data_IF_402391953443
#
_entry.id   IF_402391953443
#
_cell.length_a   1.000
_cell.length_b   1.000
_cell.length_c   1.000
_cell.angle_alpha   90.00
_cell.angle_beta   90.00
_cell.angle_gamma   90.00
#
_symmetry.space_group_name_H-M   'P 1'
#
loop_
_entity.id
_entity.type
_entity.pdbx_description
1 polymer ?
#
# COMPACT_ATOMS: atom_id res chain seq x y z
N UNK A 1 -9.76 -22.62 -7.83
CA UNK A 1 -10.75 -21.42 -8.30
C UNK A 1 -10.75 -20.11 -7.46
N UNK A 2 -10.91 -19.98 -6.39
CA UNK A 2 -11.22 -18.78 -5.23
C UNK A 2 -9.52 -17.78 -4.87
N UNK A 3 -8.31 -18.44 -5.11
CA UNK A 3 -6.92 -18.58 -5.31
C UNK A 3 -6.77 -17.32 -6.64
N UNK A 4 -6.98 -18.04 -7.77
CA UNK A 4 -7.15 -17.22 -9.05
C UNK A 4 -7.80 -16.16 -8.96
N UNK A 5 -9.12 -16.36 -8.23
CA UNK A 5 -10.05 -14.74 -8.64
C UNK A 5 -9.36 -14.00 -7.85
N UNK A 6 -9.00 -13.94 -6.62
CA UNK A 6 -7.96 -13.04 -5.65
C UNK A 6 -6.40 -12.65 -6.32
N UNK A 7 -5.98 -13.69 -7.24
CA UNK A 7 -4.60 -13.00 -8.15
C UNK A 7 -5.07 -12.00 -9.22
N UNK A 8 -6.53 -12.03 -9.36
CA UNK A 8 -6.59 -10.91 -10.64
C UNK A 8 -7.28 -10.13 -10.36
N UNK A 9 -8.17 -10.27 -9.09
CA UNK A 9 -8.52 -8.79 -8.26
C UNK A 9 -7.04 -8.28 -8.11
N UNK A 10 -6.42 -8.63 -7.48
CA UNK A 10 -5.08 -7.50 -6.77
C UNK A 10 -4.32 -7.30 -8.01
N UNK A 11 -4.59 -7.88 -9.12
CA UNK A 11 -3.95 -7.56 -10.42
C UNK A 11 -4.36 -6.09 -11.17
N UNK A 12 -5.22 -6.17 -11.11
CA UNK A 12 -6.37 -5.54 -11.97
C UNK A 12 -6.82 -4.05 -10.85
N UNK A 13 -6.43 -3.90 -9.71
CA UNK A 13 -6.60 -3.00 -8.38
C UNK A 13 -5.33 -2.32 -8.17
N UNK A 14 -4.20 -2.85 -9.14
CA UNK A 14 -3.06 -1.86 -9.50
C UNK A 14 -3.30 -1.41 -10.99
N UNK A 15 -3.21 -2.26 -12.05
CA UNK A 15 -3.18 -1.88 -13.19
C UNK A 15 -4.43 -1.01 -13.69
N UNK A 16 -4.98 -0.87 -13.06
CA UNK A 16 -6.31 0.68 -13.41
C UNK A 16 -5.68 1.71 -13.22
N UNK A 17 -5.22 2.15 -11.46
CA UNK A 17 -4.59 3.29 -11.78
C UNK A 17 -3.06 3.53 -12.13
N UNK A 18 -2.61 2.50 -12.70
CA UNK A 18 -1.78 3.12 -13.50
C UNK A 18 -2.05 3.01 -14.65
N UNK A 19 -2.97 2.59 -15.39
CA UNK A 19 -3.11 2.80 -17.09
C UNK A 19 -3.95 4.54 -16.80
N UNK A 20 -4.93 4.91 -15.64
CA UNK A 20 -5.31 5.78 -15.76
C UNK A 20 -4.39 7.29 -15.53
N UNK A 21 -3.53 7.21 -14.64
CA UNK A 21 -2.51 7.73 -14.25
C UNK A 21 -1.76 7.66 -15.83
N UNK A 22 -1.45 6.69 -16.64
CA UNK A 22 -1.10 7.32 -17.87
C UNK A 22 -1.80 8.00 -19.15
N UNK A 23 -3.15 7.57 -18.72
CA UNK A 23 -4.29 8.63 -19.60
C UNK A 23 -4.06 10.08 -19.47
N UNK A 24 -4.02 10.52 -17.98
CA UNK A 24 -3.92 11.44 -17.30
C UNK A 24 -3.14 12.36 -17.32
N UNK A 25 -1.93 11.72 -17.27
CA UNK A 25 -0.46 12.64 -17.14
C UNK A 25 -0.40 13.19 -18.19
N UNK A 26 -0.73 12.63 -19.18
CA UNK A 26 -0.41 13.72 -20.70
C UNK A 26 -1.47 14.98 -20.70
N UNK A 27 -2.49 14.63 -20.12
CA UNK A 27 -3.64 15.71 -20.11
C UNK A 27 -3.19 17.00 -19.02
N UNK A 28 -2.46 16.86 -17.55
CA UNK A 28 -1.93 17.90 -16.92
C UNK A 28 -0.64 18.00 -17.08
N UNK A 29 -0.34 19.44 -16.49
CA UNK A 29 0.92 19.50 -16.41
C UNK A 29 1.94 19.04 -15.01
N UNK A 30 2.76 18.79 -15.15
CA UNK A 30 4.26 17.95 -14.43
C UNK A 30 3.84 18.62 -12.86
N UNK A 31 3.77 20.22 -12.80
CA UNK A 31 4.08 20.42 -11.32
C UNK A 31 2.17 19.95 -10.94
N UNK A 32 0.99 19.83 -11.25
CA UNK A 32 -0.04 18.93 -10.67
C UNK A 32 0.33 18.00 -10.33
N UNK A 33 0.64 17.53 -11.70
CA UNK A 33 1.08 15.58 -11.58
C UNK A 33 1.81 15.41 -9.69
N UNK A 34 2.56 16.37 -9.93
CA UNK A 34 3.21 16.51 -8.39
C UNK A 34 2.44 16.75 -7.28
N UNK A 35 1.62 17.56 -6.99
CA UNK A 35 0.45 17.67 -5.73
C UNK A 35 -0.82 16.83 -6.13
N UNK A 36 -0.93 16.23 -7.34
CA UNK A 36 -2.06 14.62 -6.77
C UNK A 36 -1.10 13.94 -6.21
N UNK A 37 -0.07 13.57 -6.19
CA UNK A 37 0.61 12.53 -5.78
C UNK A 37 0.83 12.82 -4.08
N UNK A 38 0.70 14.24 -3.90
CA UNK A 38 1.11 14.62 -1.97
C UNK A 38 -0.57 14.47 -1.94
N UNK A 39 -1.84 14.96 -2.77
CA UNK A 39 -2.86 14.45 -2.11
C UNK A 39 -3.00 13.45 -1.74
N UNK A 40 -2.70 12.07 -2.41
CA UNK A 40 -3.01 10.57 -2.10
C UNK A 40 -1.69 10.60 -1.48
N UNK A 41 -0.97 10.59 -0.81
CA UNK A 41 -0.61 10.07 0.96
C UNK A 41 -0.94 10.96 2.20
N UNK A 42 -1.42 11.76 1.73
CA UNK A 42 -2.06 12.27 2.41
C UNK A 42 -3.83 11.68 2.90
N UNK A 43 -4.18 11.51 1.88
CA UNK A 43 -5.39 10.48 1.73
C UNK A 43 -5.21 9.20 2.55
N UNK A 44 -3.82 8.28 2.24
CA UNK A 44 -3.20 7.29 3.01
C UNK A 44 -3.00 7.26 4.67
N UNK A 45 -2.33 8.62 4.74
CA UNK A 45 -2.38 9.17 6.46
C UNK A 45 -3.57 8.70 6.94
N UNK A 46 -4.56 9.90 6.54
CA UNK A 46 -6.36 9.52 7.10
C UNK A 46 -6.81 8.39 7.11
N UNK A 47 -6.37 7.88 6.21
CA UNK A 47 -6.92 6.52 5.83
C UNK A 47 -6.61 5.48 7.01
N UNK A 48 -5.40 5.45 6.84
CA UNK A 48 -4.50 5.03 8.37
C UNK A 48 -5.03 5.10 9.39
N UNK A 49 -5.16 6.18 10.50
CA UNK A 49 -5.53 7.11 11.23
C UNK A 49 -7.40 6.70 10.95
N UNK A 50 -7.93 7.11 10.54
CA UNK A 50 -9.52 6.48 10.79
C UNK A 50 -9.97 5.51 11.04
N UNK A 51 -9.25 4.55 9.60
CA UNK A 51 -9.62 3.13 10.26
C UNK A 51 -8.70 2.42 11.50
N UNK A 52 -8.09 2.97 11.59
CA UNK A 52 -7.29 2.32 13.24
C UNK A 52 -7.16 0.58 12.77
N UNK A 53 -6.22 0.24 12.01
CA UNK A 53 -6.25 -1.02 11.41
C UNK A 53 -7.06 -1.88 11.71
N UNK A 54 -8.63 -1.55 11.26
CA UNK A 54 -10.00 -2.10 11.48
C UNK A 54 -9.15 -3.86 10.48
N UNK A 55 -8.95 -3.68 9.52
CA UNK A 55 -8.35 -4.78 8.31
C UNK A 55 -7.82 -5.77 9.19
N UNK A 56 -6.37 -5.61 9.61
CA UNK A 56 -5.98 -6.45 10.78
C UNK A 56 -6.72 -7.39 11.84
N UNK A 57 -7.49 -6.05 12.69
CA UNK A 57 -8.32 -6.60 13.88
C UNK A 57 -9.45 -7.60 13.68
N UNK A 58 -10.20 -7.37 12.58
CA UNK A 58 -11.47 -8.25 11.72
C UNK A 58 -10.72 -9.17 11.49
N UNK A 59 -9.35 -9.72 10.71
CA UNK A 59 -8.94 -10.81 10.78
C UNK A 59 -8.72 -11.61 11.65
N UNK A 60 -8.07 -11.43 13.58
CA UNK A 60 -7.90 -12.02 13.80
C UNK A 60 -9.27 -11.86 14.89
N UNK A 61 -9.90 -10.77 15.04
CA UNK A 61 -11.83 -11.33 16.16
C UNK A 61 -11.88 -12.10 15.23
N UNK A 62 -12.42 -12.64 14.11
CA UNK A 62 -12.99 -13.39 13.31
C UNK A 62 -12.66 -14.99 13.98
N UNK A 63 -11.56 -15.05 13.95
CA UNK A 63 -11.39 -16.65 14.44
C UNK A 63 -11.50 -16.94 15.99
N UNK A 64 -11.28 -15.86 16.70
CA UNK A 64 -10.73 -15.78 18.06
C UNK A 64 -12.39 -15.43 18.96
N UNK A 65 -13.06 -14.86 18.63
CA UNK A 65 -14.18 -14.65 19.11
C UNK A 65 -15.56 -14.88 18.77
N UNK A 66 -16.40 -14.78 19.84
CA UNK A 66 -17.91 -15.54 19.12
C UNK A 66 -18.54 -14.50 18.49
N UNK A 67 -19.07 -14.91 17.27
CA UNK A 67 -19.67 -14.11 16.60
C UNK A 67 -20.65 -12.99 17.20
N UNK A 68 -21.16 -13.09 18.36
CA UNK A 68 -21.63 -12.05 19.12
C UNK A 68 -20.68 -10.84 19.48
N UNK A 69 -19.43 -11.27 20.20
CA UNK A 69 -18.67 -10.25 20.75
C UNK A 69 -17.75 -9.88 19.34
N UNK A 70 -17.69 -10.81 18.23
CA UNK A 70 -16.91 -10.02 16.91
C UNK A 70 -17.69 -8.93 16.74
N UNK A 71 -19.48 -9.08 16.49
CA UNK A 71 -20.29 -8.06 15.91
C UNK A 71 -20.09 -7.05 16.40
N UNK A 72 -20.08 -7.14 18.48
CA UNK A 72 -19.94 -5.77 19.05
C UNK A 72 -18.68 -5.08 19.02
N UNK A 73 -17.51 -5.85 18.45
CA UNK A 73 -16.28 -5.59 18.25
C UNK A 73 -16.13 -4.49 17.50
N UNK A 74 -17.05 -5.07 16.51
CA UNK A 74 -16.65 -4.15 15.23
C UNK A 74 -17.33 -3.05 15.08
N UNK A 75 -18.63 -2.91 15.89
CA UNK A 75 -19.74 -1.75 16.07
C UNK A 75 -18.59 -0.69 17.41
N UNK A 76 -17.86 -1.39 17.83
CA UNK A 76 -16.94 -0.41 18.87
C UNK A 76 -15.90 0.52 17.66
N UNK A 77 -15.12 -0.29 16.89
CA UNK A 77 -14.52 0.10 16.27
C UNK A 77 -14.72 0.88 14.66
N UNK A 78 -15.86 0.70 14.80
CA UNK A 78 -16.41 2.01 13.79
C UNK A 78 -17.15 3.12 14.60
N UNK A 79 -16.83 2.99 15.73
CA UNK A 79 -17.29 4.50 16.74
C UNK A 79 -16.11 5.09 16.98
N UNK A 80 -15.04 4.22 17.07
CA UNK A 80 -13.77 4.84 17.12
C UNK A 80 -13.56 5.40 15.91
N UNK A 81 -13.39 4.69 14.49
CA UNK A 81 -13.19 5.58 13.63
C UNK A 81 -14.13 7.13 13.37
N UNK A 82 -15.47 6.95 13.41
CA UNK A 82 -16.03 8.13 13.25
C UNK A 82 -15.41 9.01 14.72
N UNK A 83 -15.05 9.01 15.94
CA UNK A 83 -14.38 9.82 16.91
C UNK A 83 -12.96 10.11 16.19
N UNK A 84 -12.23 9.71 15.65
CA UNK A 84 -10.96 9.61 14.86
C UNK A 84 -11.33 11.13 13.88
N UNK A 85 -12.38 10.83 12.55
CA UNK A 85 -12.63 11.50 11.90
C UNK A 85 -13.09 12.68 12.43
N UNK A 86 -13.90 12.86 14.02
CA UNK A 86 -14.39 14.57 14.32
C UNK A 86 -13.05 14.85 14.58
N UNK A 87 -11.97 14.41 15.55
CA UNK A 87 -11.18 14.65 16.27
C UNK A 87 -9.74 15.04 15.17
N UNK A 88 -9.79 14.52 13.85
CA UNK A 88 -8.87 15.12 12.77
C UNK A 88 -9.95 16.38 11.97
N UNK A 89 -11.12 16.40 12.06
CA UNK A 89 -11.41 17.63 11.53
C UNK A 89 -11.55 19.05 12.65
N UNK A 90 -11.81 18.73 13.94
CA UNK A 90 -11.39 19.81 14.76
C UNK A 90 -9.88 19.99 14.54
N UNK A 91 -8.93 19.05 14.71
CA UNK A 91 -7.73 19.30 14.49
C UNK A 91 -7.26 20.29 13.22
N UNK A 92 -8.07 20.29 11.98
CA UNK A 92 -7.74 20.75 10.69
C UNK A 92 -7.84 22.34 10.79
N UNK A 93 -8.99 22.67 11.45
CA UNK A 93 -9.49 23.86 12.07
C UNK A 93 -8.06 24.90 12.37
N UNK A 94 -6.86 24.44 12.75
CA UNK A 94 -6.04 24.84 13.31
C UNK A 94 -4.89 24.75 12.31
N UNK A 95 -5.01 23.87 11.05
CA UNK A 95 -4.21 24.00 9.80
C UNK A 95 -4.72 24.57 8.24
N UNK A 96 -3.96 25.97 8.16
CA UNK A 96 -4.34 26.54 7.11
C UNK A 96 -3.55 26.15 5.58
N UNK A 97 -2.98 24.93 5.65
CA UNK A 97 -2.25 24.94 4.31
C UNK A 97 -3.58 24.15 3.30
N UNK A 98 -4.52 23.60 3.73
CA UNK A 98 -5.49 22.89 3.02
C UNK A 98 -6.43 23.15 2.51
N UNK A 99 -6.99 23.39 1.79
CA UNK A 99 -8.48 24.04 1.96
C UNK A 99 -9.47 23.23 2.66
N UNK A 100 -9.93 22.84 3.91
CA UNK A 100 -11.01 22.04 4.70
C UNK A 100 -11.83 21.45 3.72
N UNK A 101 -12.23 22.00 2.75
CA UNK A 101 -13.23 21.25 1.90
C UNK A 101 -12.50 20.03 1.31
N UNK A 102 -11.27 19.68 1.18
CA UNK A 102 -10.40 18.98 1.11
C UNK A 102 -10.51 17.63 1.79
N UNK A 103 -10.07 18.49 3.38
CA UNK A 103 -9.86 17.13 4.71
C UNK A 103 -11.14 16.68 4.98
N UNK A 104 -11.93 17.53 4.72
CA UNK A 104 -13.08 17.16 5.07
C UNK A 104 -13.65 15.61 4.18
N UNK A 105 -13.58 15.93 2.67
CA UNK A 105 -13.89 15.10 1.59
C UNK A 105 -13.08 13.84 1.93
N UNK A 106 -11.77 14.07 2.26
CA UNK A 106 -11.14 12.92 2.29
C UNK A 106 -10.74 11.97 3.46
N UNK A 107 -11.46 12.64 4.63
CA UNK A 107 -11.72 12.34 6.14
C UNK A 107 -12.84 11.52 5.94
N UNK A 108 -13.83 11.88 5.27
CA UNK A 108 -15.38 10.88 5.30
C UNK A 108 -15.39 9.82 3.88
N UNK A 109 -14.38 10.10 3.16
CA UNK A 109 -13.59 8.97 2.27
C UNK A 109 -12.85 7.65 2.80
N UNK A 110 -12.63 8.46 3.91
CA UNK A 110 -11.70 7.32 4.34
C UNK A 110 -12.25 6.66 6.01
N UNK A 111 -13.54 6.81 6.26
CA UNK A 111 -14.55 6.30 7.36
C UNK A 111 -14.88 5.54 6.47
N UNK A 112 -16.16 5.98 5.28
CA UNK A 112 -16.98 4.58 4.37
C UNK A 112 -15.40 3.96 3.92
N UNK A 113 -14.10 4.10 3.66
CA UNK A 113 -13.34 3.05 3.38
C UNK A 113 -12.84 2.06 4.72
N UNK A 114 -12.86 2.56 5.87
CA UNK A 114 -13.08 2.06 7.67
C UNK A 114 -14.31 0.90 7.50
N UNK A 115 -14.93 1.50 6.91
CA UNK A 115 -16.30 0.49 6.56
C UNK A 115 -15.86 -0.78 5.74
N UNK A 116 -15.68 -0.35 4.22
CA UNK A 116 -15.07 -1.42 3.28
C UNK A 116 -14.17 -2.55 3.76
N UNK A 117 -13.33 -1.88 4.60
CA UNK A 117 -12.11 -3.18 5.15
C UNK A 117 -12.30 -3.89 6.04
N UNK A 118 -13.39 -3.47 6.97
CA UNK A 118 -14.25 -4.42 7.66
C UNK A 118 -14.92 -5.49 6.88
N UNK A 119 -15.59 -5.32 5.94
CA UNK A 119 -16.50 -6.25 5.04
C UNK A 119 -15.30 -6.79 4.28
N UNK A 120 -14.51 -6.33 3.40
CA UNK A 120 -13.76 -6.82 2.68
C UNK A 120 -12.71 -7.99 3.37
N UNK A 121 -12.01 -7.96 5.08
CA UNK A 121 -11.76 -8.77 5.45
C UNK A 121 -12.43 -10.04 6.27
N UNK A 122 -13.61 -9.64 6.10
CA UNK A 122 -14.89 -10.24 7.02
C UNK A 122 -14.97 -11.43 5.28
N UNK A 123 -15.01 -11.24 4.60
CA UNK A 123 -15.30 -11.48 3.38
C UNK A 123 -14.23 -12.90 2.51
N UNK A 124 -13.00 -12.58 3.06
CA UNK A 124 -11.51 -12.33 2.73
C UNK A 124 -11.86 -14.46 3.85
N UNK A 125 -11.89 -13.94 5.33
CA UNK A 125 -11.92 -14.61 6.20
C UNK A 125 -12.82 -15.94 5.72
N UNK A 126 -14.01 -15.25 5.01
CA UNK A 126 -15.33 -16.47 4.86
C UNK A 126 -14.51 -16.88 3.27
N UNK A 127 -13.45 -16.65 2.91
CA UNK A 127 -12.95 -17.23 1.23
C UNK A 127 -13.88 -16.97 0.22
N UNK A 128 -15.03 -15.64 0.33
CA UNK A 128 -15.72 -15.46 -0.61
C UNK A 128 -15.09 -14.35 -1.53
N UNK A 129 -14.23 -14.93 -2.23
CA UNK A 129 -13.53 -14.31 -3.45
C UNK A 129 -13.94 -13.61 -4.13
N UNK A 130 -15.21 -13.90 -5.05
CA UNK A 130 -16.42 -13.45 -5.80
C UNK A 130 -16.95 -11.87 -5.28
N UNK A 131 -17.32 -12.25 -3.71
CA UNK A 131 -17.83 -10.64 -3.54
C UNK A 131 -16.87 -9.70 -3.03
N UNK A 132 -15.61 -10.29 -2.65
CA UNK A 132 -14.55 -9.37 -2.31
C UNK A 132 -13.50 -8.51 -3.67
N UNK A 133 -13.80 -9.60 -4.70
CA UNK A 133 -12.97 -8.85 -5.95
C UNK A 133 -13.76 -7.70 -6.21
N UNK A 134 -15.29 -8.22 -6.14
CA UNK A 134 -16.28 -6.93 -6.57
C UNK A 134 -16.60 -5.67 -6.08
N UNK A 135 -16.07 -6.15 -4.64
CA UNK A 135 -16.50 -4.86 -3.63
C UNK A 135 -14.87 -3.95 -3.58
N UNK A 136 -13.94 -4.35 -3.93
CA UNK A 136 -12.30 -4.25 -4.02
C UNK A 136 -12.23 -3.73 -5.24
N UNK A 137 -12.99 -3.95 -6.47
CA UNK A 137 -12.85 -3.18 -7.47
C UNK A 137 -13.47 -1.95 -7.95
N UNK A 138 -15.18 -2.06 -7.33
CA UNK A 138 -15.75 -0.98 -7.48
C UNK A 138 -15.52 0.45 -6.83
N UNK A 139 -14.76 1.03 -5.98
CA UNK A 139 -14.38 1.73 -5.52
C UNK A 139 -13.20 2.73 -6.70
N UNK A 140 -11.98 1.46 -7.11
CA UNK A 140 -11.32 2.21 -8.21
C UNK A 140 -11.65 1.95 -9.38
N UNK A 141 -12.77 1.32 -10.18
CA UNK A 141 -13.10 1.48 -11.11
C UNK A 141 -13.67 2.45 -11.41
N UNK A 142 -14.94 3.44 -10.26
CA UNK A 142 -15.94 4.00 -10.20
C UNK A 142 -14.50 5.16 -10.09
N UNK A 143 -13.66 5.64 -9.51
CA UNK A 143 -12.91 6.71 -8.97
C UNK A 143 -11.83 7.28 -10.14
N UNK A 144 -11.60 6.30 -10.90
CA UNK A 144 -10.23 6.23 -11.84
C UNK A 144 -11.57 6.80 -13.51
N UNK A 145 -12.65 6.16 -13.50
CA UNK A 145 -13.18 6.16 -14.46
C UNK A 145 -13.75 7.62 -14.70
N UNK A 146 -14.45 7.92 -13.77
CA UNK A 146 -14.89 9.11 -13.19
C UNK A 146 -13.88 10.62 -13.25
N UNK A 147 -12.70 10.34 -12.51
CA UNK A 147 -11.49 11.24 -13.06
C UNK A 147 -10.88 10.76 -14.43
N UNK A 148 -10.83 10.21 -14.89
CA UNK A 148 -10.54 10.73 -16.48
C UNK A 148 -11.60 11.13 -16.87
N UNK A 149 -13.02 10.65 -17.05
CA UNK A 149 -13.86 11.81 -17.46
C UNK A 149 -13.84 12.95 -17.19
N UNK A 150 -13.52 13.81 -15.86
CA UNK A 150 -13.54 14.86 -15.33
C UNK A 150 -12.53 16.13 -15.98
N UNK A 151 -11.21 15.40 -15.95
CA UNK A 151 -10.01 15.54 -16.99
C UNK A 151 -9.93 16.18 -18.31
N UNK A 152 -10.85 15.19 -18.95
CA UNK A 152 -11.73 15.29 -20.51
C UNK A 152 -12.49 16.50 -20.09
N UNK A 153 -13.41 17.11 -19.66
CA UNK A 153 -14.22 17.87 -19.26
C UNK A 153 -13.30 19.65 -19.08
N UNK A 154 -11.96 19.31 -18.72
CA UNK A 154 -11.22 20.19 -18.58
C UNK A 154 -11.47 20.94 -16.80
N UNK A 155 -12.18 19.42 -15.81
CA UNK A 155 -12.05 19.78 -14.32
C UNK A 155 -10.15 19.93 -14.18
N UNK A 156 -9.56 20.92 -13.43
CA UNK A 156 -8.65 20.38 -12.58
C UNK A 156 -8.18 19.59 -11.91
N UNK A 157 -7.19 19.61 -11.41
CA UNK A 157 -6.84 18.42 -10.46
C UNK A 157 -7.28 18.08 -8.96
N UNK A 158 -8.07 18.99 -8.69
CA UNK A 158 -8.60 18.81 -7.32
C UNK A 158 -9.84 18.13 -7.88
N UNK A 159 -10.49 17.66 -8.99
CA UNK A 159 -11.24 16.75 -9.79
C UNK A 159 -11.23 15.36 -9.00
N UNK A 160 -9.84 14.84 -8.29
CA UNK A 160 -9.95 13.80 -8.13
C UNK A 160 -10.10 13.62 -6.76
N UNK A 161 -10.39 14.51 -5.57
CA UNK A 161 -10.85 14.39 -4.88
C UNK A 161 -12.36 14.02 -4.81
N UNK A 162 -13.19 14.55 -5.62
CA UNK A 162 -14.74 14.48 -5.91
C UNK A 162 -14.81 12.82 -6.42
N UNK A 163 -14.07 12.62 -7.51
CA UNK A 163 -13.54 11.25 -7.60
C UNK A 163 -13.73 9.80 -7.14
N UNK A 164 -12.45 10.50 -5.77
CA UNK A 164 -12.25 9.33 -5.34
C UNK A 164 -13.63 9.14 -4.10
N UNK A 165 -14.38 10.18 -3.72
CA UNK A 165 -15.16 10.15 -2.62
C UNK A 165 -16.20 9.69 -3.74
N UNK A 166 -16.49 10.44 -4.83
CA UNK A 166 -17.93 9.52 -5.52
C UNK A 166 -17.85 8.06 -5.67
N UNK A 167 -16.54 7.52 -6.01
CA UNK A 167 -16.32 5.86 -6.19
C UNK A 167 -16.01 5.25 -4.71
N UNK A 168 -16.12 5.85 -3.50
CA UNK A 168 -15.82 5.08 -2.24
C UNK A 168 -17.22 5.36 -1.60
N UNK A 169 -18.09 6.27 -2.14
CA UNK A 169 -19.36 6.66 -1.72
C UNK A 169 -20.28 5.22 -2.46
N UNK A 170 -20.11 5.09 -4.10
CA UNK A 170 -20.54 3.46 -4.89
C UNK A 170 -20.44 2.50 -3.87
N UNK A 171 -18.76 2.19 -4.02
CA UNK A 171 -18.61 1.07 -2.89
C UNK A 171 -19.06 0.56 -1.58
N UNK A 172 -19.47 2.14 -0.58
CA UNK A 172 -20.24 2.00 0.50
C UNK A 172 -21.57 1.74 0.57
N UNK A 173 -22.49 1.97 -0.61
CA UNK A 173 -23.54 1.35 -1.28
C UNK A 173 -23.89 0.48 -1.24
N UNK A 174 -22.85 -0.23 -1.94
CA UNK A 174 -23.31 -2.15 -1.69
C UNK A 174 -22.52 -2.73 -0.77
N UNK A 175 -21.77 -1.68 0.51
CA UNK A 175 -20.98 -2.34 1.99
C UNK A 175 -21.86 -2.26 2.63
N UNK A 176 -23.21 -1.02 2.51
CA UNK A 176 -24.30 -0.75 3.54
C UNK A 176 -24.94 -1.98 3.38
N UNK A 177 -25.89 -2.35 1.96
CA UNK A 177 -26.50 -3.59 1.13
C UNK A 177 -25.86 -4.88 2.25
N UNK A 178 -24.81 -5.13 1.76
CA UNK A 178 -24.07 -6.44 2.20
C UNK A 178 -24.33 -6.53 3.89
N UNK A 179 -24.17 -5.80 4.63
CA UNK A 179 -24.25 -4.98 6.16
C UNK A 179 -25.73 -5.52 6.41
N UNK A 180 -26.43 -5.03 5.76
CA UNK A 180 -27.83 -5.09 6.22
C UNK A 180 -28.48 -6.60 6.19
N UNK A 181 -28.33 -7.17 5.04
CA UNK A 181 -28.14 -8.47 4.28
C UNK A 181 -27.98 -9.54 5.66
N UNK A 182 -27.21 -9.67 5.87
CA UNK A 182 -25.98 -9.73 6.97
C UNK A 182 -26.39 -9.91 8.31
N UNK A 183 -27.14 -8.98 8.79
CA UNK A 183 -27.38 -8.62 9.96
C UNK A 183 -26.35 -8.19 11.04
N UNK A 184 -25.00 -7.93 10.19
CA UNK A 184 -24.08 -7.24 11.15
C UNK A 184 -24.37 -6.16 12.55
N UNK A 185 -25.51 -5.70 12.29
CA UNK A 185 -25.86 -4.28 13.21
C UNK A 185 -26.99 -4.71 13.84
N UNK A 186 -27.47 -5.87 13.73
CA UNK A 186 -28.61 -6.21 14.48
C UNK A 186 -28.47 -5.96 16.23
N UNK A 187 -29.57 -5.23 16.81
CA UNK A 187 -29.77 -5.47 18.32
C UNK A 187 -29.72 -6.38 18.54
N UNK A 188 -29.86 -7.40 18.76
CA UNK A 188 -30.22 -8.52 18.83
C UNK A 188 -29.58 -9.25 19.95
N UNK A 189 -28.15 -8.74 20.82
CA UNK A 189 -27.15 -8.86 21.18
C UNK A 189 -27.70 -8.65 22.53
N UNK A 190 -27.88 -9.11 23.84
CA UNK A 190 -27.63 -9.12 25.33
C UNK A 190 -26.24 -8.52 25.28
N UNK A 191 -25.14 -7.87 24.26
CA UNK A 191 -24.30 -7.40 24.79
C UNK A 191 -24.54 -5.94 24.62
N UNK A 192 -24.18 -5.38 25.08
CA UNK A 192 -24.26 -3.60 24.85
C UNK A 192 -22.93 -3.00 24.76
N UNK A 193 -23.16 -1.95 23.74
CA UNK A 193 -21.66 -1.42 23.72
C UNK A 193 -21.46 -0.32 24.94
N UNK A 194 -19.87 -0.43 25.14
CA UNK A 194 -19.64 0.35 26.28
C UNK A 194 -18.26 1.02 26.41
N UNK A 195 -17.91 2.19 26.90
CA UNK A 195 -17.12 2.88 26.99
C UNK A 195 -15.34 1.96 27.02
N UNK A 196 -15.88 1.10 28.13
CA UNK A 196 -14.41 -0.05 28.31
C UNK A 196 -14.18 -0.82 26.85
N UNK A 197 -15.04 -1.07 26.11
CA UNK A 197 -14.72 -1.52 24.77
C UNK A 197 -14.36 -0.83 23.47
N UNK A 198 -15.24 0.37 23.57
CA UNK A 198 -14.63 1.44 22.63
C UNK A 198 -13.37 1.73 22.96
N UNK A 199 -12.69 2.06 23.92
CA UNK A 199 -11.28 2.07 24.42
C UNK A 199 -10.61 0.82 23.84
N UNK A 200 -10.74 -0.56 24.22
CA UNK A 200 -10.04 -1.80 24.15
C UNK A 200 -9.83 -1.84 22.89
N UNK A 201 -10.99 -1.51 22.02
CA UNK A 201 -10.56 -1.75 20.34
C UNK A 201 -9.87 -0.70 19.80
N UNK A 202 -9.82 0.32 20.39
CA UNK A 202 -8.84 1.47 19.40
C UNK A 202 -7.61 0.86 19.78
N UNK A 203 -7.13 0.51 21.56
CA UNK A 203 -5.79 0.04 21.12
C UNK A 203 -5.73 -0.99 20.78
N UNK A 204 -6.39 -1.88 20.75
CA UNK A 204 -6.23 -3.07 19.63
C UNK A 204 -6.02 -2.60 18.40
N UNK A 205 -6.51 -1.75 17.90
CA UNK A 205 -5.75 -0.77 16.43
C UNK A 205 -4.45 -0.33 16.34
N UNK A 206 -4.43 0.58 17.87
CA UNK A 206 -3.30 1.57 17.60
C UNK A 206 -1.88 0.13 17.80
N UNK A 207 -1.98 -0.83 17.92
CA UNK A 207 -0.64 -1.83 18.73
C UNK A 207 -0.03 -2.34 17.17
N UNK A 208 -1.19 -1.94 15.90
CA UNK A 208 -0.40 -2.51 14.73
C UNK A 208 -0.38 -0.92 13.90
N UNK A 209 -0.21 0.42 14.27
CA UNK A 209 0.00 1.52 13.63
C UNK A 209 1.31 1.29 13.48
N UNK A 210 2.29 1.32 14.51
CA UNK A 210 3.91 1.04 13.98
C UNK A 210 4.52 0.54 12.68
N UNK A 211 3.97 -0.79 12.13
CA UNK A 211 3.53 -1.10 10.99
C UNK A 211 3.31 -0.38 9.67
N UNK A 212 1.93 0.12 10.14
CA UNK A 212 1.35 0.64 8.92
C UNK A 212 1.80 2.09 8.48
N UNK A 213 2.60 2.78 9.72
CA UNK A 213 3.02 4.23 9.13
C UNK A 213 4.66 3.39 9.17
N UNK A 214 5.56 2.56 9.18
CA UNK A 214 6.17 2.13 8.52
C UNK A 214 6.39 2.13 7.60
N UNK A 215 5.09 1.03 6.42
CA UNK A 215 4.96 1.15 5.51
C UNK A 215 4.32 2.33 4.80
N UNK A 216 3.59 3.16 4.90
CA UNK A 216 3.25 4.85 4.83
C UNK A 216 4.92 5.74 4.56
N UNK A 217 5.31 5.78 5.63
CA UNK A 217 7.08 6.13 5.22
C UNK A 217 7.26 6.32 4.22
N UNK A 218 7.94 4.37 4.35
CA UNK A 218 9.03 4.34 3.26
C UNK A 218 7.84 4.39 1.26
N UNK A 219 6.69 4.67 1.80
CA UNK A 219 6.01 5.35 0.01
C UNK A 219 5.43 7.00 0.22
N UNK A 220 5.82 7.04 1.23
CA UNK A 220 5.56 8.82 0.95
C UNK A 220 6.64 9.47 1.05
N UNK A 221 7.65 9.38 2.10
CA UNK A 221 8.30 10.35 2.84
C UNK A 221 8.89 10.95 1.44
N UNK A 222 9.65 10.20 0.07
CA UNK A 222 9.90 10.39 -0.66
C UNK A 222 10.18 11.59 -1.12
N UNK A 223 8.46 11.74 -1.53
CA UNK A 223 7.35 12.84 -1.83
C UNK A 223 7.96 14.02 -1.29
N UNK A 224 7.02 13.70 -0.09
CA UNK A 224 7.50 15.10 1.20
C UNK A 224 8.51 15.53 0.86
N UNK A 225 9.56 14.79 1.18
CA UNK A 225 11.17 15.50 1.05
C UNK A 225 11.51 16.18 -0.20
N UNK A 226 10.82 15.74 -1.38
CA UNK A 226 11.62 16.56 -2.79
C UNK A 226 10.29 17.12 -2.95
N UNK A 227 9.44 17.26 -2.05
CA UNK A 227 8.30 18.47 -2.04
C UNK A 227 8.49 19.55 -1.62
N UNK A 228 9.59 19.60 -0.46
CA UNK A 228 9.83 20.30 0.72
C UNK A 228 11.16 21.43 0.25
N UNK A 229 12.22 20.27 -0.35
CA UNK A 229 13.61 20.95 -1.14
C UNK A 229 13.35 21.16 -2.03
N UNK A 230 12.76 20.67 -3.11
CA UNK A 230 12.95 21.06 -4.29
C UNK A 230 11.36 21.23 -4.76
N UNK A 231 10.65 21.22 -4.27
CA UNK A 231 8.91 21.90 -5.03
C UNK A 231 8.74 20.59 -5.90
N UNK A 232 7.03 20.60 -6.11
CA UNK A 232 6.59 19.61 -6.43
C UNK A 232 6.89 19.55 -8.07
N UNK A 233 7.30 20.50 -9.05
CA UNK A 233 7.71 20.02 -10.11
C UNK A 233 8.77 18.98 -10.21
N UNK A 234 9.52 18.50 -9.08
CA UNK A 234 10.34 17.58 -8.90
C UNK A 234 9.73 15.91 -8.33
N UNK A 235 8.62 16.68 -7.49
CA UNK A 235 7.28 15.45 -7.43
C UNK A 235 6.60 14.44 -8.30
N UNK A 236 6.65 15.65 -9.42
CA UNK A 236 5.80 14.98 -10.52
C UNK A 236 6.81 14.31 -11.74
N UNK A 237 8.14 14.83 -11.55
CA UNK A 237 8.82 14.17 -12.39
C UNK A 237 9.25 12.22 -11.53
N UNK A 238 9.68 12.85 -10.33
CA UNK A 238 9.94 11.77 -9.75
C UNK A 238 9.05 10.66 -9.49
N UNK A 239 7.83 10.47 -9.68
CA UNK A 239 6.66 9.99 -9.22
C UNK A 239 6.36 9.22 -10.47
N UNK A 240 5.98 9.76 -11.54
CA UNK A 240 5.60 9.83 -13.32
C UNK A 240 6.68 8.65 -13.45
N UNK A 241 8.47 8.41 -13.09
CA UNK A 241 9.12 7.69 -13.76
C UNK A 241 9.17 6.27 -12.56
N UNK A 242 8.57 7.00 -11.43
CA UNK A 242 8.30 5.69 -9.82
C UNK A 242 6.89 4.91 -10.25
N UNK A 243 6.00 5.74 -10.69
CA UNK A 243 4.54 5.03 -11.09
C UNK A 243 5.16 3.91 -12.69
N UNK A 244 5.57 4.92 -13.73
CA UNK A 244 6.31 3.78 -15.05
C UNK A 244 7.21 3.01 -14.54
N UNK A 245 7.67 2.91 -13.61
CA UNK A 245 8.64 1.42 -12.67
C UNK A 245 7.61 0.35 -12.03
N UNK A 246 6.79 0.73 -11.46
CA UNK A 246 5.79 -0.02 -10.49
C UNK A 246 5.55 -1.40 -11.34
N UNK A 247 5.52 -1.63 -12.57
CA UNK A 247 5.15 -2.80 -13.19
C UNK A 247 6.41 -3.75 -12.13
N UNK A 248 7.58 -3.30 -11.94
CA UNK A 248 8.24 -4.46 -11.37
C UNK A 248 8.16 -5.18 -9.88
N UNK A 249 7.61 -3.90 -9.06
CA UNK A 249 6.56 -4.50 -8.62
C UNK A 249 5.96 -5.30 -8.37
N UNK A 250 4.74 -5.28 -9.36
CA UNK A 250 3.51 -5.87 -9.66
C UNK A 250 4.22 -7.27 -9.70
N UNK A 251 4.96 -7.41 -10.80
CA UNK A 251 5.45 -8.65 -11.79
C UNK A 251 5.78 -9.46 -10.29
N UNK A 252 6.69 -8.87 -9.16
CA UNK A 252 7.18 -9.84 -8.33
C UNK A 252 6.42 -10.05 -7.26
N UNK A 253 5.20 -9.41 -7.42
CA UNK A 253 4.31 -9.74 -6.04
C UNK A 253 3.37 -10.73 -6.73
N UNK A 254 3.63 -10.65 -8.04
CA UNK A 254 2.37 -12.23 -8.66
C UNK A 254 3.21 -13.24 -8.40
N UNK A 255 4.54 -12.83 -8.91
CA UNK A 255 5.65 -14.14 -8.67
C UNK A 255 5.59 -14.23 -7.40
N UNK A 256 5.87 -13.83 -6.28
CA UNK A 256 6.11 -14.13 -4.98
C UNK A 256 5.03 -14.90 -4.49
N UNK A 257 3.45 -14.37 -4.65
CA UNK A 257 2.30 -15.01 -4.35
C UNK A 257 2.48 -16.89 -4.78
N UNK A 258 2.90 -16.96 -5.81
CA UNK A 258 2.59 -18.33 -6.66
C UNK A 258 4.05 -19.15 -5.78
N UNK A 259 5.04 -18.57 -5.61
CA UNK A 259 6.27 -19.42 -5.44
C UNK A 259 6.39 -19.31 -3.51
N UNK A 260 5.53 -18.96 -2.83
CA UNK A 260 5.67 -18.86 -1.56
C UNK A 260 5.00 -20.15 -1.04
N UNK A 261 4.33 -20.61 -1.56
CA UNK A 261 3.35 -22.21 -1.00
C UNK A 261 4.79 -23.21 -1.46
N UNK A 262 5.61 -22.94 -2.46
CA UNK A 262 6.52 -23.97 -2.99
C UNK A 262 7.64 -24.01 -2.23
N UNK A 263 7.69 -22.59 -1.92
CA UNK A 263 9.26 -22.11 -0.86
C UNK A 263 8.64 -22.57 0.58
N UNK A 264 7.32 -22.79 1.07
CA UNK A 264 7.51 -23.59 2.68
C UNK A 264 7.13 -25.32 2.08
N UNK A 265 6.98 -25.02 1.26
CA UNK A 265 6.95 -27.11 0.74
C UNK A 265 8.59 -27.54 1.27
N UNK A 266 9.35 -26.80 0.72
CA UNK A 266 11.17 -27.06 0.52
C UNK A 266 11.76 -26.54 1.87
N UNK A 267 11.00 -25.92 2.74
CA UNK A 267 11.84 -24.97 3.87
C UNK A 267 11.39 -26.64 4.87
N UNK A 268 9.80 -27.00 4.36
CA UNK A 268 9.27 -28.16 5.66
C UNK A 268 10.13 -29.42 5.05
N UNK A 269 10.18 -29.60 4.07
CA UNK A 269 11.35 -30.47 3.83
C UNK A 269 12.83 -30.62 3.88
N UNK A 270 13.36 -29.57 4.28
CA UNK A 270 14.76 -29.02 4.76
C UNK A 270 15.59 -29.46 2.99
N UNK A 271 14.98 -28.97 1.82
CA UNK A 271 15.72 -29.13 0.67
C UNK A 271 16.09 -27.78 0.40
N UNK A 272 17.59 -27.21 0.96
CA UNK A 272 18.29 -26.28 0.96
C UNK A 272 18.51 -25.96 -0.41
N UNK A 273 18.79 -26.54 -1.23
CA UNK A 273 18.98 -26.19 -2.77
C UNK A 273 18.06 -25.72 -3.46
N UNK A 274 16.67 -26.54 -3.64
CA UNK A 274 16.00 -26.31 -4.23
C UNK A 274 15.39 -24.65 -3.80
N UNK A 275 15.24 -24.62 -2.35
CA UNK A 275 15.14 -22.70 -1.74
C UNK A 275 15.89 -21.57 -2.97
N UNK A 276 17.51 -22.19 -3.05
CA UNK A 276 18.70 -21.51 -3.50
C UNK A 276 18.31 -21.43 -5.37
N UNK A 277 17.87 -22.61 -5.41
CA UNK A 277 17.25 -22.59 -6.91
C UNK A 277 16.51 -21.20 -7.09
N UNK A 278 15.21 -21.63 -6.51
CA UNK A 278 14.12 -20.69 -6.45
C UNK A 278 14.21 -19.00 -6.55
N UNK A 279 14.91 -19.15 -5.46
CA UNK A 279 15.48 -17.83 -4.95
C UNK A 279 16.75 -16.93 -6.18
N UNK A 280 17.60 -17.74 -7.33
CA UNK A 280 18.15 -17.44 -8.14
C UNK A 280 17.55 -17.51 -9.23
N UNK A 281 16.36 -18.08 -9.89
CA UNK A 281 15.49 -17.89 -10.67
C UNK A 281 14.52 -16.68 -10.74
N UNK A 282 14.06 -16.38 -9.19
CA UNK A 282 13.29 -15.25 -8.79
C UNK A 282 14.01 -14.50 -9.71
N UNK A 283 15.31 -14.24 -9.08
CA UNK A 283 16.17 -12.74 -9.04
C UNK A 283 16.50 -12.36 -10.48
N UNK A 284 16.84 -13.90 -11.62
CA UNK A 284 17.06 -13.47 -12.57
C UNK A 284 15.64 -12.87 -13.52
N UNK A 285 14.87 -13.63 -13.55
CA UNK A 285 13.40 -13.36 -13.89
C UNK A 285 13.36 -11.78 -13.69
N UNK A 286 13.07 -11.11 -12.32
CA UNK A 286 12.88 -9.78 -12.04
C UNK A 286 13.84 -9.17 -12.73
N UNK A 287 15.53 -9.10 -12.64
CA UNK A 287 16.18 -8.64 -13.53
C UNK A 287 15.91 -8.44 -14.96
N UNK A 288 15.19 -9.64 -15.50
CA UNK A 288 15.07 -9.19 -16.92
C UNK A 288 14.18 -8.04 -17.33
N UNK A 289 12.90 -8.64 -16.14
CA UNK A 289 11.79 -7.83 -16.40
C UNK A 289 12.11 -6.50 -16.05
N UNK A 290 13.13 -6.03 -15.25
CA UNK A 290 13.54 -4.82 -14.61
C UNK A 290 14.07 -4.14 -16.01
N UNK A 291 15.16 -4.98 -16.54
CA UNK A 291 15.63 -4.25 -17.97
C UNK A 291 14.76 -3.90 -18.63
N UNK A 292 13.46 -5.07 -19.48
CA UNK A 292 12.74 -5.09 -20.10
C UNK A 292 11.67 -3.81 -19.83
N UNK A 293 11.72 -3.07 -18.79
CA UNK A 293 10.68 -1.70 -18.14
C UNK A 293 11.52 -0.57 -18.16
N UNK A 294 13.03 -1.12 -17.91
CA UNK A 294 13.92 0.40 -17.82
C UNK A 294 13.58 0.68 -19.74
N UNK A 295 13.51 -0.41 -21.03
CA UNK A 295 13.61 -0.12 -21.90
C UNK A 295 12.31 0.25 -22.48
N UNK A 296 11.50 0.01 -22.11
CA UNK A 296 9.95 0.53 -22.22
C UNK A 296 9.91 1.89 -21.74
N UNK A 297 10.32 2.29 -21.05
CA UNK A 297 10.33 3.30 -19.80
C UNK A 297 11.13 4.78 -20.99
N UNK A 298 11.79 4.49 -21.48
CA UNK A 298 13.27 4.91 -22.34
C UNK A 298 12.20 5.58 -23.66
N UNK A 299 11.50 4.65 -24.39
CA UNK A 299 10.43 4.67 -25.48
C UNK A 299 9.67 5.38 -25.33
N UNK A 300 8.31 5.21 -24.19
CA UNK A 300 7.61 5.56 -23.87
C UNK A 300 7.59 7.03 -23.07
N UNK A 301 8.60 7.36 -22.97
CA UNK A 301 9.15 9.20 -22.33
C UNK A 301 9.24 9.67 -23.54
N UNK A 302 9.78 9.33 -24.63
CA UNK A 302 10.86 9.85 -25.58
C UNK A 302 9.61 10.39 -26.33
N UNK A 303 8.63 8.80 -26.72
CA UNK A 303 7.97 9.14 -27.72
C UNK A 303 6.68 10.07 -27.79
N UNK A 304 6.03 10.14 -26.14
CA UNK A 304 4.81 10.26 -25.63
C UNK A 304 4.30 11.30 -24.63
N UNK A 305 5.45 11.32 -23.98
CA UNK A 305 5.39 12.42 -22.44
C UNK A 305 6.71 13.05 -22.90
N UNK A 306 6.42 14.01 -23.42
CA UNK A 306 8.18 14.75 -24.33
C UNK A 306 7.53 16.40 -23.03
N UNK A 307 6.64 16.06 -21.90
CA UNK A 307 6.87 17.02 -20.95
C UNK A 307 7.78 16.24 -19.65
N UNK A 308 8.03 15.35 -19.73
CA UNK A 308 8.54 14.50 -18.54
C UNK A 308 10.25 13.86 -19.47
N UNK A 309 10.56 14.48 -20.68
CA UNK A 309 12.05 13.96 -20.94
C UNK A 309 12.77 14.51 -19.61
N UNK A 310 12.91 15.51 -18.96
CA UNK A 310 13.93 15.77 -17.53
C UNK A 310 14.06 14.73 -16.63
N UNK A 311 12.49 13.84 -16.57
CA UNK A 311 12.78 12.37 -16.07
C UNK A 311 13.31 11.06 -16.81
N UNK A 312 13.93 11.39 -17.48
CA UNK A 312 14.89 10.48 -18.10
C UNK A 312 16.26 10.13 -17.26
N UNK A 313 16.68 10.65 -16.76
CA UNK A 313 17.74 10.99 -15.53
C UNK A 313 17.54 10.04 -14.64
N UNK A 314 16.19 10.05 -14.31
CA UNK A 314 15.82 9.22 -12.86
C UNK A 314 15.83 7.63 -12.89
N UNK A 315 15.08 7.47 -14.39
CA UNK A 315 14.76 6.23 -14.74
C UNK A 315 15.79 4.89 -14.03
N UNK A 316 17.12 4.97 -14.57
CA UNK A 316 17.93 4.16 -14.06
C UNK A 316 17.98 3.37 -12.83
N UNK A 317 18.17 4.99 -11.59
CA UNK A 317 18.34 4.85 -10.48
C UNK A 317 17.02 4.62 -10.20
N UNK A 318 16.00 4.95 -10.13
CA UNK A 318 14.56 4.10 -9.67
C UNK A 318 14.84 2.95 -10.13
N UNK A 319 14.78 2.41 -11.44
CA UNK A 319 14.43 0.75 -11.59
C UNK A 319 15.56 -0.56 -10.39
N UNK A 320 16.84 0.61 -10.46
CA UNK A 320 17.56 -0.65 -9.85
C UNK A 320 17.28 -0.47 -8.35
N UNK A 321 16.55 0.88 -7.65
CA UNK A 321 16.22 0.51 -6.50
C UNK A 321 15.21 -0.50 -5.87
N UNK A 322 14.09 -0.57 -6.96
CA UNK A 322 13.00 -1.12 -7.32
C UNK A 322 13.24 -2.47 -7.45
N UNK A 323 13.92 -2.96 -8.31
CA UNK A 323 14.83 -4.24 -8.79
C UNK A 323 15.25 -4.71 -7.16
N UNK A 324 16.06 -4.00 -6.57
CA UNK A 324 16.87 -4.52 -5.32
C UNK A 324 15.52 -4.68 -4.09
N UNK A 325 14.73 -3.70 -4.28
CA UNK A 325 13.27 -3.66 -3.34
C UNK A 325 12.70 -5.59 -3.59
N UNK A 326 12.22 -5.92 -4.51
CA UNK A 326 11.77 -6.83 -5.53
C UNK A 326 12.64 -8.12 -4.97
N UNK A 327 13.78 -8.00 -5.19
CA UNK A 327 14.57 -9.26 -4.65
C UNK A 327 14.51 -9.66 -3.37
N UNK A 328 14.50 -8.84 -2.39
CA UNK A 328 14.19 -9.37 -1.12
C UNK A 328 12.72 -9.84 -0.78
N UNK A 329 11.80 -9.79 -1.26
CA UNK A 329 10.05 -9.96 -1.02
C UNK A 329 10.18 -11.13 -0.81
N UNK A 330 10.59 -11.84 -1.90
CA UNK A 330 10.51 -13.45 -1.59
C UNK A 330 11.25 -14.23 -0.27
N UNK A 331 12.50 -13.40 0.46
CA UNK A 331 12.79 -13.84 1.61
C UNK A 331 12.68 -13.16 2.59
N UNK A 332 11.95 -12.22 2.14
CA UNK A 332 10.88 -11.89 3.60
C UNK A 332 9.82 -12.93 4.15
N UNK A 333 9.44 -13.47 3.00
CA UNK A 333 8.51 -14.83 3.84
C UNK A 333 9.19 -15.89 4.49
N UNK A 334 10.03 -15.96 4.03
CA UNK A 334 10.64 -17.26 5.30
C UNK A 334 10.81 -16.28 6.87
N UNK A 335 11.04 -15.23 6.93
CA UNK A 335 10.24 -15.05 8.86
C UNK A 335 9.34 -14.97 8.79
N UNK A 336 8.12 -14.42 8.07
CA UNK A 336 7.07 -15.18 8.52
C UNK A 336 6.43 -16.74 8.63
N UNK A 337 7.13 -17.61 7.82
CA UNK A 337 7.01 -19.32 8.20
C UNK A 337 7.75 -19.55 9.07
N UNK A 338 8.76 -19.09 10.32
CA UNK A 338 9.80 -19.13 11.42
C UNK A 338 8.90 -17.93 12.06
N UNK A 339 7.49 -18.25 12.11
CA UNK A 339 6.65 -17.09 13.24
C UNK A 339 7.83 -15.60 13.73
N UNK A 340 8.66 -14.92 12.65
CA UNK A 340 9.54 -14.39 13.16
C UNK A 340 8.72 -13.11 12.47
N UNK A 341 7.13 -12.39 12.37
CA UNK A 341 6.52 -11.47 12.18
C UNK A 341 7.04 -10.31 12.84
N UNK A 342 6.88 -10.07 14.59
CA UNK A 342 7.49 -9.30 15.11
C UNK A 342 8.52 -8.35 14.11
N UNK A 343 9.63 -9.32 14.10
CA UNK A 343 10.94 -9.24 13.89
C UNK A 343 10.75 -8.40 12.48
N UNK A 344 9.89 -8.76 11.71
CA UNK A 344 9.87 -8.12 10.33
C UNK A 344 8.94 -6.60 10.45
N UNK A 345 7.97 -6.59 11.43
CA UNK A 345 7.65 -5.42 12.18
C UNK A 345 8.34 -4.35 12.32
N UNK A 346 9.21 -4.95 13.06
CA UNK A 346 10.30 -3.43 13.70
C UNK A 346 11.31 -2.99 12.62
N UNK A 347 11.52 -3.81 12.14
CA UNK A 347 12.91 -4.25 10.70
C UNK A 347 12.39 -2.75 9.53
N UNK A 348 10.78 -3.31 8.85
CA UNK A 348 9.75 -2.48 7.89
C UNK A 348 10.49 -1.06 8.90
N UNK A 349 9.83 -0.98 10.15
CA UNK A 349 9.45 0.60 11.19
C UNK A 349 11.13 1.52 10.54
N UNK A 350 11.95 0.66 11.39
CA UNK A 350 13.67 1.13 11.57
C UNK A 350 14.19 1.54 10.17
N UNK A 351 14.16 0.77 9.25
CA UNK A 351 14.60 0.74 7.84
C UNK A 351 13.27 2.16 6.72
N UNK A 352 12.31 2.55 7.26
CA UNK A 352 11.62 3.46 6.86
C UNK A 352 12.20 4.60 7.53
N UNK A 353 12.77 4.42 8.55
CA UNK A 353 12.79 5.83 9.21
C UNK A 353 14.73 6.19 8.83
N UNK A 354 15.32 5.55 8.92
CA UNK A 354 16.51 5.95 8.51
C UNK A 354 16.79 5.61 7.32
N UNK A 355 15.60 5.30 5.87
CA UNK A 355 15.69 5.53 4.58
C UNK A 355 15.05 7.42 4.62
N UNK A 356 14.11 7.80 5.51
CA UNK A 356 13.78 9.34 5.50
C UNK A 356 15.04 9.62 5.93
N UNK A 357 15.64 9.50 7.11
CA UNK A 357 16.36 10.51 7.54
C UNK A 357 17.97 10.43 6.58
N UNK A 358 18.09 9.63 5.77
CA UNK A 358 19.59 9.38 5.20
C UNK A 358 18.90 10.29 3.33
N UNK A 359 17.57 9.96 3.36
CA UNK A 359 17.50 10.81 2.28
C UNK A 359 17.31 12.49 1.89
N UNK A 360 16.94 12.76 3.00
CA UNK A 360 16.62 14.07 3.55
C UNK A 360 18.01 14.43 4.12
N UNK A 361 18.87 14.06 4.11
CA UNK A 361 20.31 14.25 4.33
C UNK A 361 21.05 14.50 3.21
N UNK A 362 20.75 13.29 2.16
CA UNK A 362 21.76 13.66 0.75
C UNK A 362 20.38 14.45 0.04
N UNK A 363 19.42 14.70 -0.23
CA UNK A 363 18.99 15.45 -1.03
C UNK A 363 19.31 17.04 -1.22
N UNK A 364 19.81 17.11 0.22
CA UNK A 364 20.08 18.85 0.76
C UNK A 364 21.75 18.92 0.22
N UNK A 365 22.43 17.58 0.19
CA UNK A 365 24.07 17.57 -0.60
C UNK A 365 24.19 17.38 -2.02
N UNK A 366 23.01 16.64 -2.80
CA UNK A 366 22.92 16.18 -3.99
C UNK A 366 21.98 16.44 -4.76
N UNK A 367 20.79 17.26 -4.45
CA UNK A 367 19.67 17.51 -5.02
C UNK A 367 18.70 15.78 -4.82
N UNK A 368 18.06 16.03 -5.82
CA UNK A 368 17.23 14.40 -6.27
C UNK A 368 18.21 13.23 -6.11
N UNK A 369 19.56 13.66 -7.25
CA UNK A 369 20.07 12.36 -7.03
C UNK A 369 20.89 12.10 -5.87
N UNK A 370 21.08 12.94 -4.84
CA UNK A 370 21.19 12.42 -3.47
C UNK A 370 20.32 11.70 -2.55
N UNK A 371 19.00 11.52 -2.96
CA UNK A 371 17.99 10.75 -2.19
C UNK A 371 18.05 9.59 -3.83
N UNK A 372 18.23 9.65 -4.53
CA UNK A 372 18.32 8.47 -5.61
C UNK A 372 19.26 7.58 -5.26
N UNK A 373 20.55 7.55 -4.93
CA UNK A 373 21.95 6.99 -4.28
C UNK A 373 21.83 6.35 -2.84
N UNK A 374 21.23 7.57 -1.99
CA UNK A 374 20.16 7.20 -0.58
C UNK A 374 19.50 5.54 -0.78
N UNK A 375 18.16 5.46 -1.59
CA UNK A 375 17.52 4.85 -1.86
C UNK A 375 18.12 3.58 -2.07
N UNK A 376 18.51 3.53 -3.33
CA UNK A 376 19.91 2.54 -3.67
C UNK A 376 20.48 1.77 -2.67
N UNK A 377 20.83 2.72 -1.64
CA UNK A 377 21.82 2.13 -0.93
C UNK A 377 21.16 1.78 0.39
N UNK A 378 20.07 1.99 0.88
CA UNK A 378 18.97 1.58 1.50
C UNK A 378 18.73 0.49 1.39
N UNK A 379 18.08 -0.09 0.10
CA UNK A 379 17.32 -0.98 -0.09
C UNK A 379 18.45 -1.94 -0.38
N UNK A 380 19.75 -1.72 -0.88
CA UNK A 380 21.13 -2.58 -0.65
C UNK A 380 21.69 -3.11 -0.14
N UNK A 381 21.24 -2.36 1.26
CA UNK A 381 21.67 -2.83 2.80
C UNK A 381 20.55 -3.65 3.71
N UNK A 382 19.27 -3.32 3.23
CA UNK A 382 18.32 -4.46 3.74
C UNK A 382 18.40 -5.56 2.78
N UNK A 383 18.86 -5.88 1.59
CA UNK A 383 19.00 -6.97 1.13
C UNK A 383 19.88 -7.51 1.29
N UNK A 384 20.96 -7.21 1.85
CA UNK A 384 22.22 -8.09 2.14
C UNK A 384 21.88 -7.99 3.40
N UNK A 385 21.18 -7.68 4.51
CA UNK A 385 20.97 -7.69 6.06
C UNK A 385 19.91 -9.30 5.58
N UNK A 386 19.02 -9.08 5.29
CA UNK A 386 17.95 -10.29 4.69
C UNK A 386 18.50 -11.07 4.37
N UNK A 387 19.72 -11.33 3.31
CA UNK A 387 20.25 -12.70 2.86
C UNK A 387 21.24 -13.39 3.65
N UNK A 388 21.52 -12.66 4.88
CA UNK A 388 22.66 -13.02 6.06
C UNK A 388 21.71 -13.59 6.82
N UNK A 389 20.42 -13.04 7.51
CA UNK A 389 19.81 -13.96 8.04
C UNK A 389 19.10 -14.94 7.23
N UNK A 390 18.56 -15.15 6.07
CA UNK A 390 18.39 -15.93 5.22
C UNK A 390 19.39 -17.12 5.75
N UNK A 391 20.69 -16.85 4.96
CA UNK A 391 21.71 -17.68 5.33
C UNK A 391 21.93 -18.46 6.72
N UNK A 392 21.42 -17.81 7.59
CA UNK A 392 21.74 -17.81 9.27
C UNK A 392 20.58 -18.95 9.44
N UNK A 393 19.61 -19.08 9.07
CA UNK A 393 18.14 -19.93 9.26
C UNK A 393 18.50 -20.90 8.36
N UNK A 394 18.67 -20.90 7.26
CA UNK A 394 19.54 -22.00 6.47
C UNK A 394 20.01 -23.50 7.20
N UNK A 395 21.57 -22.80 7.54
CA UNK A 395 22.30 -23.40 8.44
C UNK A 395 21.47 -24.03 9.82
N UNK A 396 20.71 -23.78 10.25
CA UNK A 396 20.21 -23.91 11.37
C UNK A 396 18.97 -24.99 11.29
N UNK A 397 18.41 -24.73 9.76
CA UNK A 397 17.87 -26.31 9.13
C UNK A 397 18.73 -26.87 8.95
N UNK A 398 19.97 -26.96 8.51
CA UNK A 398 21.01 -28.23 8.00
C UNK A 398 21.86 -28.77 8.93
N UNK A 399 21.53 -27.92 10.70
CA UNK A 399 22.19 -28.57 11.96
C UNK A 399 21.45 -29.72 12.17
N UNK A 400 20.00 -29.40 12.29
CA UNK A 400 19.21 -29.91 12.86
C UNK A 400 18.63 -31.76 12.56
N UNK A 401 19.62 -31.97 11.27
CA UNK A 401 19.98 -32.98 10.83
C UNK A 401 21.03 -33.63 10.11
N UNK A 402 21.90 -33.10 10.99
CA UNK A 402 22.84 -33.57 11.26
C UNK A 402 23.09 -34.68 13.29
#
# INVERSE_FOLDING_TARGET
MNFLIFLVNEGLTKIIPFITILIVANKIDVNSYGELTLYYIIFELLTILISNNIKATTRIDFFKLSKSRYLISKKAHIVNSILLLFAILIFSLFIDTIPWIYILILSVTSLMRSVSYFVLSDLQCKENAKLYGLYNLLPILFSNLFFIIFIYLGYGIESWFYTMFAGTFIQFLFILQYIYKNNYFSLDTNLKLSIPLIYTEFKNGVIFMPQAFGFWLGAAADRLIISEVLGTLYVGYYMFVFQLSTPIIIFSTVVNLYLTPKLNYYIKQHQSTQIKIIFFKFLLLTLIFSVLTFIVIQFVINYYYHKYIEALSYVPYIVIALYIQASYLILMNLFYYVNKQKFVSILILITSLIKVSSAYLAINLYNIYGLLYSNIFINSFILIFVLVQFKKSLKLLEIHNA
#
